data_IF_308427410552
#
_entry.id   IF_308427410552
#
_cell.length_a   1.000
_cell.length_b   1.000
_cell.length_c   1.000
_cell.angle_alpha   90.00
_cell.angle_beta   90.00
_cell.angle_gamma   90.00
#
_symmetry.space_group_name_H-M   'P 1'
#
loop_
_entity.id
_entity.type
_entity.pdbx_description
1 polymer ?
#
# COMPACT_ATOMS: atom_id res chain seq x y z
N UNK A 1 -2.57 -8.33 -17.55
CA UNK A 1 -2.22 -8.66 -16.58
C UNK A 1 -2.54 -7.87 -15.25
N UNK A 2 -2.72 -8.39 -13.82
CA UNK A 2 -3.53 -7.44 -13.01
C UNK A 2 -2.31 -7.18 -12.18
N UNK A 3 -2.41 -5.86 -11.12
CA UNK A 3 -1.98 -5.27 -10.37
C UNK A 3 -2.89 -5.48 -8.87
N UNK A 4 -2.38 -5.69 -8.04
CA UNK A 4 -3.09 -5.36 -6.20
C UNK A 4 -2.06 -4.71 -5.46
N UNK A 5 -3.10 -3.98 -4.71
CA UNK A 5 -1.97 -3.09 -3.74
C UNK A 5 -1.98 -4.00 -2.37
N UNK A 6 -1.11 -4.20 -2.19
CA UNK A 6 -0.57 -4.37 -0.72
C UNK A 6 -0.61 -3.65 0.09
N UNK A 7 -1.43 -3.71 1.64
CA UNK A 7 -1.55 -2.81 2.67
C UNK A 7 -0.24 -3.75 3.71
N UNK A 8 0.54 -3.29 4.15
CA UNK A 8 1.19 -3.62 5.51
C UNK A 8 0.80 -2.71 6.83
N UNK A 9 0.44 -3.26 7.60
CA UNK A 9 0.38 -2.78 8.89
C UNK A 9 1.58 -2.80 9.41
N UNK A 10 2.55 -1.77 10.24
CA UNK A 10 3.44 -1.97 10.94
C UNK A 10 3.56 -1.63 12.63
N UNK A 11 4.54 -2.02 13.21
CA UNK A 11 4.65 -1.89 14.81
C UNK A 11 5.61 -0.27 14.48
N UNK A 12 6.09 -0.02 16.00
CA UNK A 12 6.67 1.01 16.37
C UNK A 12 7.86 1.25 15.64
N UNK A 13 8.55 -0.08 15.98
CA UNK A 13 9.80 -1.01 15.19
C UNK A 13 9.98 -0.55 13.33
N UNK A 14 8.91 -0.55 13.13
CA UNK A 14 8.16 -0.26 11.61
C UNK A 14 8.64 -1.66 10.90
N UNK A 15 8.20 -2.82 11.41
CA UNK A 15 8.42 -3.81 11.25
C UNK A 15 6.86 -3.98 10.51
N UNK A 16 6.82 -4.88 9.52
CA UNK A 16 5.49 -5.48 9.03
C UNK A 16 4.79 -6.47 10.50
N UNK A 17 3.75 -5.87 11.20
CA UNK A 17 2.78 -6.92 11.94
C UNK A 17 1.52 -7.78 11.35
N UNK A 18 0.96 -7.13 10.36
CA UNK A 18 0.29 -7.73 9.54
C UNK A 18 0.17 -7.21 8.30
N UNK A 19 -0.04 -8.39 7.04
CA UNK A 19 -0.66 -8.14 5.37
C UNK A 19 -1.80 -8.03 5.12
N UNK A 20 -2.20 -7.53 4.18
CA UNK A 20 -3.77 -7.76 3.81
C UNK A 20 -3.43 -6.99 2.10
N UNK A 21 -3.99 -7.79 1.29
CA UNK A 21 -4.40 -7.06 -0.08
C UNK A 21 -5.36 -6.35 -0.04
N UNK A 22 -5.59 -5.50 -0.44
CA UNK A 22 -7.04 -4.27 -0.53
C UNK A 22 -7.74 -5.20 -1.85
N UNK A 23 -9.07 -4.41 -1.74
CA UNK A 23 -9.82 -5.27 -2.95
C UNK A 23 -9.59 -4.72 -3.93
N UNK A 24 -9.72 -4.75 -5.47
CA UNK A 24 -9.34 -4.33 -6.70
C UNK A 24 -8.45 -4.88 -7.11
N UNK A 25 -8.59 -5.01 -8.68
CA UNK A 25 -7.45 -5.67 -9.58
C UNK A 25 -7.30 -4.59 -10.22
N UNK A 26 -6.35 -4.03 -10.34
CA UNK A 26 -5.63 -2.77 -11.44
C UNK A 26 -5.00 -3.37 -12.91
N UNK A 27 -5.53 -2.77 -13.69
CA UNK A 27 -5.42 -3.31 -15.24
C UNK A 27 -3.30 -3.33 -15.52
N UNK A 28 -2.93 -2.09 -14.84
CA UNK A 28 -1.16 -1.44 -14.42
C UNK A 28 -0.92 -0.69 -13.16
N UNK A 29 0.24 -0.82 -12.98
CA UNK A 29 1.04 -0.33 -11.97
C UNK A 29 0.43 0.72 -11.71
N UNK A 30 0.80 2.04 -12.21
CA UNK A 30 0.55 3.16 -12.72
C UNK A 30 -0.67 3.47 -12.08
N UNK A 31 -2.41 2.79 -12.27
CA UNK A 31 -3.97 3.06 -12.11
C UNK A 31 -3.51 2.36 -10.54
N UNK A 32 -2.73 1.27 -10.09
CA UNK A 32 -2.78 0.81 -8.99
C UNK A 32 -1.98 2.05 -8.02
N UNK A 33 -0.78 2.77 -7.85
CA UNK A 33 -0.11 3.55 -7.31
C UNK A 33 -1.13 5.02 -7.26
N UNK A 34 -1.76 5.32 -8.47
CA UNK A 34 -3.07 6.29 -8.33
C UNK A 34 -3.74 5.72 -6.98
N UNK A 35 -4.25 4.76 -6.71
CA UNK A 35 -5.06 4.34 -6.11
C UNK A 35 -4.64 4.64 -4.41
N UNK A 36 -3.47 4.01 -4.38
CA UNK A 36 -2.44 3.98 -3.40
C UNK A 36 -3.02 5.57 -2.95
N UNK A 37 -2.37 6.66 -3.59
CA UNK A 37 -2.08 8.21 -3.51
C UNK A 37 -3.51 8.78 -3.19
N UNK A 38 -4.02 7.92 -3.95
CA UNK A 38 -5.72 8.75 -3.30
C UNK A 38 -6.21 8.22 -1.80
N UNK A 39 -6.07 7.02 -2.04
CA UNK A 39 -6.21 6.95 -0.56
C UNK A 39 -5.25 7.04 0.77
N UNK A 40 -4.03 7.42 0.30
CA UNK A 40 -3.57 8.16 1.56
C UNK A 40 -3.68 9.88 1.69
N UNK A 41 -4.47 10.09 0.63
CA UNK A 41 -4.58 11.41 0.47
C UNK A 41 -5.17 12.43 1.75
N UNK A 42 -6.15 11.36 2.32
CA UNK A 42 -6.72 11.76 3.20
C UNK A 42 -5.97 11.22 4.75
N UNK A 43 -4.99 10.69 4.87
CA UNK A 43 -4.49 10.02 5.80
C UNK A 43 -3.16 11.06 6.35
N UNK A 44 -3.25 10.95 7.56
CA UNK A 44 -2.15 12.03 8.33
C UNK A 44 -0.62 11.09 8.21
N UNK A 45 0.20 12.34 8.20
CA UNK A 45 1.78 11.78 7.63
C UNK A 45 1.95 10.73 6.85
N UNK A 46 1.27 11.05 5.75
CA UNK A 46 1.58 10.38 4.43
C UNK A 46 2.74 10.74 3.87
N UNK A 47 3.53 9.87 3.40
CA UNK A 47 4.56 10.25 2.24
C UNK A 47 5.49 8.85 1.74
N UNK A 48 6.21 9.21 0.21
CA UNK A 48 6.67 7.94 -0.37
C UNK A 48 8.37 7.75 0.16
N UNK A 49 8.20 6.26 0.32
CA UNK A 49 9.82 6.22 0.85
C UNK A 49 10.27 5.05 -0.62
N UNK A 50 11.48 6.10 -1.09
CA UNK A 50 12.22 6.00 -2.08
C UNK A 50 13.33 4.64 -1.82
N UNK A 51 13.84 3.98 -1.31
CA UNK A 51 14.10 3.20 -1.08
C UNK A 51 13.72 1.82 -0.78
N UNK A 52 12.33 1.98 -0.34
CA UNK A 52 11.22 0.41 -0.12
C UNK A 52 10.16 0.45 -1.12
N UNK A 53 10.30 1.56 -1.99
CA UNK A 53 9.18 1.93 -3.17
C UNK A 53 7.97 1.65 -3.13
N UNK A 54 7.83 2.53 -1.66
CA UNK A 54 6.48 2.13 -0.95
C UNK A 54 5.89 3.30 0.09
N UNK A 55 4.42 3.38 -0.12
CA UNK A 55 3.84 5.36 0.22
C UNK A 55 3.83 4.33 1.63
N UNK A 56 3.99 5.20 2.55
CA UNK A 56 3.87 5.18 3.72
C UNK A 56 2.56 6.33 4.51
N UNK A 57 2.11 6.01 5.67
CA UNK A 57 0.80 7.13 6.10
C UNK A 57 0.73 6.36 7.23
N UNK A 58 -0.23 7.23 8.53
CA UNK A 58 -0.94 7.02 9.54
C UNK A 58 -2.22 6.99 9.61
N UNK A 59 -2.67 5.77 9.60
CA UNK A 59 -4.20 5.59 9.61
C UNK A 59 -5.03 6.04 10.44
N UNK A 60 -6.70 6.18 10.53
CA UNK A 60 -7.43 6.68 11.20
C UNK A 60 -6.93 6.09 12.93
N UNK A 61 -6.85 4.47 12.55
CA UNK A 61 -6.22 4.05 14.26
C UNK A 61 -4.89 4.24 14.51
N UNK A 62 -4.53 5.33 14.28
CA UNK A 62 -3.39 5.96 14.61
C UNK A 62 -1.63 5.04 14.30
N UNK A 63 -2.09 3.83 13.64
CA UNK A 63 -1.04 3.15 12.81
C UNK A 63 -0.53 3.24 12.09
N UNK A 64 0.87 3.04 11.88
CA UNK A 64 1.90 2.85 10.64
C UNK A 64 0.90 2.13 9.45
N UNK A 65 1.28 2.22 8.65
CA UNK A 65 0.81 1.46 7.25
C UNK A 65 1.55 1.89 6.45
N UNK A 66 2.42 0.91 5.37
CA UNK A 66 2.68 1.27 3.78
C UNK A 66 2.20 0.45 2.91
N UNK A 67 1.83 0.92 2.03
CA UNK A 67 1.27 0.51 0.54
C UNK A 67 2.58 -0.04 -0.49
N UNK A 68 1.83 -1.15 -0.94
CA UNK A 68 2.75 -1.19 -2.31
C UNK A 68 2.39 -1.87 -3.42
N UNK A 69 2.60 -1.53 -4.77
CA UNK A 69 1.42 -2.09 -6.04
C UNK A 69 2.51 -3.94 -6.10
N UNK A 70 1.73 -4.61 -6.47
CA UNK A 70 2.67 -5.92 -6.56
C UNK A 70 1.19 -6.53 -7.76
N UNK A 71 2.54 -7.38 -8.90
CA UNK A 71 1.89 -7.86 -9.86
C UNK A 71 0.99 -9.36 -9.14
N UNK A 72 -0.33 -9.76 -9.98
CA UNK A 72 -0.80 -10.61 -9.32
C UNK A 72 -0.90 -11.64 -10.40
N UNK A 73 0.06 -12.41 -10.14
CA UNK A 73 -0.41 -13.84 -11.08
C UNK A 73 -1.08 -14.06 -10.84
N UNK A 74 -1.93 -14.40 -12.13
CA UNK A 74 -3.33 -15.46 -11.68
C UNK A 74 -2.46 -16.61 -12.29
N UNK A 75 -2.28 -17.14 -11.17
CA UNK A 75 -1.93 -18.75 -11.21
C UNK A 75 -3.95 -19.83 -11.57
N UNK A 76 -3.34 -19.84 -13.08
CA UNK A 76 -4.66 -20.60 -13.58
C UNK A 76 -4.64 -22.00 -12.60
#
# INVERSE_FOLDING_TARGET
MTFRIIEQKLSDKREPVETKTLPGGFESESKAETAIKMKIASMDHAGYDAEHKAWWARNDDGAHVRFFTERADSAV
#
